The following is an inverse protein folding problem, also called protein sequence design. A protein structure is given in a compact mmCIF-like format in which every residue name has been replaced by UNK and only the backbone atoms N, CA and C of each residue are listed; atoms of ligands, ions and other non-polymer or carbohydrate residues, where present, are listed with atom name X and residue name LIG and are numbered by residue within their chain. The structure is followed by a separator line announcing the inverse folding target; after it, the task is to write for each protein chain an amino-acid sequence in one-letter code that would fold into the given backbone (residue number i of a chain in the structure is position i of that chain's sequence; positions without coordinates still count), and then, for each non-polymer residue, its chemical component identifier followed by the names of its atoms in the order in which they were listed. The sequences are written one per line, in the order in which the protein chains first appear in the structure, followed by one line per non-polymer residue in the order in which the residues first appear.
data_IF_639762381057
#
_entry.id   IF_639762381057
#
_cell.length_a   1.000
_cell.length_b   1.000
_cell.length_c   1.000
_cell.angle_alpha   90.00
_cell.angle_beta   90.00
_cell.angle_gamma   90.00
#
_symmetry.space_group_name_H-M   'P 1'
#
loop_
_entity.id
_entity.type
_entity.pdbx_description
1 polymer ?
#
# COMPACT_ATOMS: atom_id res chain seq x y z
N UNK A 1 -16.42 -16.77 70.80
CA UNK A 1 -16.99 -15.75 69.41
C UNK A 1 -16.22 -14.52 69.33
N UNK A 2 -15.79 -14.79 68.37
CA UNK A 2 -15.09 -13.66 67.43
C UNK A 2 -14.73 -14.17 66.04
N UNK A 3 -15.54 -14.41 65.42
CA UNK A 3 -15.00 -14.89 64.33
C UNK A 3 -15.97 -13.86 62.78
N UNK A 4 -16.54 -13.35 63.03
CA UNK A 4 -17.60 -12.47 61.76
C UNK A 4 -16.52 -11.56 60.95
N UNK A 5 -15.73 -10.74 61.80
CA UNK A 5 -14.84 -9.55 61.16
C UNK A 5 -13.80 -9.92 59.95
N UNK A 6 -13.51 -11.14 60.31
CA UNK A 6 -12.43 -11.47 59.27
C UNK A 6 -12.72 -11.62 57.45
N UNK A 7 -13.93 -12.08 57.76
CA UNK A 7 -14.50 -12.51 55.90
C UNK A 7 -15.24 -11.06 55.77
N UNK A 8 -15.50 -10.29 56.14
CA UNK A 8 -15.81 -9.24 55.82
C UNK A 8 -14.51 -8.15 55.26
N UNK A 9 -13.48 -8.67 56.21
CA UNK A 9 -12.62 -7.66 55.51
C UNK A 9 -11.71 -8.39 53.97
N UNK A 10 -11.91 -9.61 53.60
CA UNK A 10 -11.73 -10.61 52.70
C UNK A 10 -12.27 -10.01 51.39
N UNK A 11 -13.88 -9.81 52.32
CA UNK A 11 -14.74 -9.52 50.77
C UNK A 11 -14.60 -7.99 50.17
N UNK A 12 -14.51 -7.04 51.14
CA UNK A 12 -13.88 -5.87 50.61
C UNK A 12 -12.96 -5.67 50.08
N UNK A 13 -11.74 -6.54 50.32
CA UNK A 13 -10.69 -6.09 49.73
C UNK A 13 -10.85 -7.00 48.21
N UNK A 14 -11.48 -7.88 48.10
CA UNK A 14 -11.62 -8.89 46.86
C UNK A 14 -12.28 -7.78 45.90
N UNK A 15 -12.89 -6.76 46.31
CA UNK A 15 -14.04 -6.02 45.16
C UNK A 15 -13.06 -4.48 44.54
N UNK A 16 -11.66 -4.02 45.33
CA UNK A 16 -10.70 -3.15 44.48
C UNK A 16 -9.68 -3.22 44.08
N UNK A 17 -9.86 -4.78 43.25
CA UNK A 17 -8.96 -4.41 42.08
C UNK A 17 -9.95 -4.12 40.68
N UNK A 18 -10.57 -2.92 40.98
CA UNK A 18 -11.32 -3.01 39.58
C UNK A 18 -10.17 -3.00 38.95
N UNK A 19 -10.20 -3.70 37.69
CA UNK A 19 -9.19 -3.89 36.42
C UNK A 19 -9.44 -2.71 35.95
N UNK A 20 -7.91 -2.00 35.90
CA UNK A 20 -8.13 -0.53 35.06
C UNK A 20 -8.40 -0.73 33.74
N UNK A 21 -9.50 -0.05 33.14
CA UNK A 21 -10.24 0.15 31.76
C UNK A 21 -8.97 -0.07 31.01
N UNK A 22 -8.70 -0.35 29.53
CA UNK A 22 -7.53 -0.53 28.50
C UNK A 22 -8.65 0.05 27.36
N UNK A 23 -7.94 1.16 26.54
CA UNK A 23 -8.48 2.04 25.57
C UNK A 23 -6.84 2.24 24.52
N UNK A 24 -6.81 1.77 23.72
CA UNK A 24 -5.90 1.74 22.31
C UNK A 24 -6.67 3.20 21.72
N UNK A 25 -5.78 4.13 21.71
CA UNK A 25 -5.70 5.28 20.77
C UNK A 25 -4.80 4.77 19.48
N UNK A 26 -5.91 5.08 18.25
CA UNK A 26 -4.57 5.13 17.00
C UNK A 26 -5.31 6.29 16.26
N UNK A 27 -4.31 6.73 15.84
CA UNK A 27 -4.20 7.99 15.17
C UNK A 27 -4.65 7.88 13.24
N UNK A 28 -5.63 8.25 12.51
CA UNK A 28 -5.77 8.24 11.40
C UNK A 28 -5.27 9.54 10.75
N UNK A 29 -4.61 10.07 10.30
CA UNK A 29 -4.16 11.45 9.82
C UNK A 29 -3.39 11.66 9.01
N UNK A 30 -3.80 12.19 7.88
CA UNK A 30 -3.23 12.84 6.41
C UNK A 30 -3.94 11.44 5.72
N UNK A 31 -2.98 11.28 4.88
CA UNK A 31 -3.52 10.18 3.59
C UNK A 31 -3.47 9.25 4.40
N UNK A 32 -4.60 8.02 3.34
CA UNK A 32 -4.55 6.95 3.86
C UNK A 32 -4.01 5.89 2.86
N UNK A 33 -2.71 5.40 2.94
CA UNK A 33 -2.04 4.19 2.12
C UNK A 33 -2.03 3.30 2.55
N UNK A 34 -0.88 2.02 1.84
CA UNK A 34 -1.34 0.84 2.03
C UNK A 34 -0.22 0.54 3.12
N UNK A 35 0.37 1.14 3.92
CA UNK A 35 1.43 0.76 5.08
C UNK A 35 0.00 0.95 6.36
N UNK A 36 -0.58 1.97 5.99
CA UNK A 36 -2.04 2.08 7.47
C UNK A 36 -2.90 0.85 7.84
N UNK A 37 -3.24 -0.26 6.83
CA UNK A 37 -4.01 -1.11 7.20
C UNK A 37 -2.95 -2.32 7.79
N UNK A 38 -2.05 -2.73 7.85
CA UNK A 38 -0.99 -3.70 8.46
C UNK A 38 -0.70 -2.81 9.91
N UNK A 39 -0.51 -1.66 9.77
CA UNK A 39 -0.53 -0.78 11.65
C UNK A 39 -2.21 -1.33 12.13
N UNK A 40 -2.74 -0.99 11.84
CA UNK A 40 -3.93 -0.87 12.24
C UNK A 40 -4.70 -2.28 12.76
N UNK A 41 -4.77 -3.61 11.82
CA UNK A 41 -4.54 -4.69 12.32
C UNK A 41 -3.60 -5.22 13.19
N UNK A 42 -2.66 -5.09 12.93
CA UNK A 42 -1.88 -5.05 14.15
C UNK A 42 -1.82 -4.99 15.76
N UNK A 43 -2.32 -3.29 15.75
CA UNK A 43 -2.92 -2.63 16.80
C UNK A 43 -4.49 -3.43 17.49
N UNK A 44 -5.40 -3.33 15.88
CA UNK A 44 -6.81 -4.73 16.77
C UNK A 44 -6.11 -6.23 17.48
N UNK A 45 -5.35 -6.54 16.64
CA UNK A 45 -4.84 -8.07 16.98
C UNK A 45 -4.21 -7.93 18.81
N UNK A 46 -3.46 -6.80 19.11
CA UNK A 46 -2.71 -6.24 19.92
C UNK A 46 -3.72 -6.11 21.36
N UNK A 47 -5.23 -5.28 20.90
CA UNK A 47 -6.09 -4.91 21.60
C UNK A 47 -7.51 -5.79 22.13
N UNK A 48 -7.33 -6.98 21.01
CA UNK A 48 -7.79 -8.34 21.60
C UNK A 48 -7.09 -9.25 22.58
N UNK A 49 -6.06 -8.93 22.21
CA UNK A 49 -5.21 -10.28 22.93
C UNK A 49 -4.68 -9.58 25.01
N UNK A 50 -5.37 -8.51 24.76
CA UNK A 50 -5.04 -7.84 26.20
C UNK A 50 -6.37 -7.70 26.80
N UNK A 51 -7.39 -7.94 26.13
CA UNK A 51 -8.62 -7.63 26.04
C UNK A 51 -9.05 -6.20 26.49
N UNK A 52 -8.51 -5.61 25.39
CA UNK A 52 -9.26 -3.89 25.64
C UNK A 52 -10.56 -3.82 25.41
N UNK A 53 -10.99 -2.62 26.51
CA UNK A 53 -12.52 -2.40 26.56
C UNK A 53 -12.75 -1.47 25.15
N UNK A 54 -11.42 -0.83 24.55
CA UNK A 54 -12.09 0.07 23.39
C UNK A 54 -11.05 0.37 22.66
N UNK A 55 -11.59 0.66 21.24
CA UNK A 55 -10.09 1.01 20.16
C UNK A 55 -10.54 2.64 19.57
N UNK A 56 -10.28 3.40 19.75
CA UNK A 56 -10.67 4.60 19.32
C UNK A 56 -9.50 5.35 17.97
N UNK A 57 -10.53 5.38 17.17
CA UNK A 57 -9.62 6.03 15.94
C UNK A 57 -9.76 7.42 16.13
N UNK A 58 -8.70 7.70 16.07
CA UNK A 58 -8.71 9.62 16.19
C UNK A 58 -8.55 9.94 14.56
N UNK A 59 -9.44 10.25 13.43
CA UNK A 59 -9.61 10.86 12.37
C UNK A 59 -9.80 12.09 11.91
N UNK A 60 -9.04 12.38 11.28
CA UNK A 60 -8.61 13.63 10.72
C UNK A 60 -7.86 13.28 9.43
N UNK A 61 -8.53 13.46 8.28
CA UNK A 61 -8.47 12.99 7.02
C UNK A 61 -9.09 13.47 5.69
N UNK A 62 -8.68 13.58 4.75
CA UNK A 62 -9.38 13.60 2.99
C UNK A 62 -9.12 12.89 2.55
N UNK A 63 -9.26 11.45 2.92
CA UNK A 63 -9.03 10.31 2.08
C UNK A 63 -7.65 10.00 1.87
N UNK A 64 -7.95 8.51 0.66
CA UNK A 64 -6.60 8.10 0.38
C UNK A 64 -7.04 7.23 -0.82
N UNK A 65 -6.82 6.04 -0.65
CA UNK A 65 -6.61 4.81 -1.17
C UNK A 65 -8.05 4.03 -0.85
N UNK A 66 -8.67 3.48 -1.91
CA UNK A 66 -10.00 2.66 -1.52
C UNK A 66 -9.44 1.25 -1.53
N UNK A 67 -8.51 0.49 -1.69
CA UNK A 67 -7.91 -0.81 -1.19
C UNK A 67 -7.60 -0.70 0.28
N UNK A 68 -6.74 0.74 0.45
CA UNK A 68 -6.46 0.31 2.19
C UNK A 68 -7.93 0.81 2.92
N UNK A 69 -8.65 1.62 2.54
CA UNK A 69 -9.63 2.15 3.04
C UNK A 69 -10.75 0.67 3.58
N UNK A 70 -10.82 0.11 2.64
CA UNK A 70 -11.35 -1.48 2.62
C UNK A 70 -10.95 -2.60 3.13
N UNK A 71 -9.18 -2.31 3.03
CA UNK A 71 -8.72 -3.76 4.02
C UNK A 71 -8.59 -2.74 5.69
N UNK A 72 -8.66 -1.64 6.23
CA UNK A 72 -9.19 -1.46 7.16
C UNK A 72 -10.78 -1.50 7.75
N UNK A 73 -11.36 -1.22 7.14
CA UNK A 73 -13.07 -1.61 6.87
C UNK A 73 -13.12 -2.83 7.35
N UNK A 74 -12.25 -3.94 7.28
CA UNK A 74 -12.74 -5.65 7.00
C UNK A 74 -12.06 -5.64 8.83
N UNK A 75 -10.78 -5.17 8.47
CA UNK A 75 -9.92 -5.50 10.04
C UNK A 75 -11.39 -4.86 11.05
N UNK A 76 -11.90 -3.63 11.11
CA UNK A 76 -12.75 -2.83 12.17
C UNK A 76 -14.12 -3.91 12.16
N UNK A 77 -14.63 -4.05 10.93
CA UNK A 77 -15.94 -4.75 10.93
C UNK A 77 -15.57 -6.28 11.92
N UNK A 78 -14.64 -6.70 11.78
CA UNK A 78 -13.74 -8.38 12.10
C UNK A 78 -13.72 -8.14 13.81
N UNK A 79 -13.22 -7.19 14.06
CA UNK A 79 -12.56 -6.75 15.82
C UNK A 79 -14.02 -7.18 16.96
N UNK A 80 -13.44 -7.61 17.75
CA UNK A 80 -14.36 -8.43 18.76
C UNK A 80 -14.33 -7.49 19.68
N UNK A 81 -13.41 -5.83 19.78
CA UNK A 81 -13.35 -4.86 20.86
C UNK A 81 -14.18 -4.06 20.46
N UNK A 82 -14.61 -3.09 21.09
CA UNK A 82 -15.65 -1.86 20.97
C UNK A 82 -15.07 -1.02 20.10
N UNK A 83 -15.50 -0.81 18.78
CA UNK A 83 -14.61 0.38 18.03
C UNK A 83 -15.11 1.56 17.88
N UNK A 84 -14.45 2.40 17.79
CA UNK A 84 -15.17 4.51 17.96
C UNK A 84 -14.03 5.15 16.90
N UNK A 85 -15.08 5.42 16.54
CA UNK A 85 -14.80 7.06 15.69
C UNK A 85 -14.39 8.32 15.77
N UNK A 86 -13.76 8.30 16.60
CA UNK A 86 -13.43 10.01 16.90
C UNK A 86 -13.10 10.87 15.83
N UNK A 87 -14.23 11.63 15.14
CA UNK A 87 -13.92 12.56 14.08
C UNK A 87 -13.45 13.92 14.64
N UNK A 88 -11.93 13.93 14.67
CA UNK A 88 -11.71 14.93 15.09
C UNK A 88 -11.59 16.35 13.91
N UNK A 89 -11.57 16.67 12.79
CA UNK A 89 -11.88 17.36 12.61
C UNK A 89 -12.89 17.19 11.02
N UNK A 90 -12.52 16.14 10.44
CA UNK A 90 -12.84 15.48 8.93
C UNK A 90 -12.57 14.01 9.00
N UNK A 91 -13.72 13.43 8.32
CA UNK A 91 -13.54 11.48 7.78
C UNK A 91 -14.60 11.81 6.50
N UNK A 92 -13.41 12.50 5.27
CA UNK A 92 -13.99 12.41 3.73
C UNK A 92 -13.51 11.17 3.27
N UNK A 93 -14.00 11.13 2.07
CA UNK A 93 -13.88 9.77 1.12
C UNK A 93 -13.75 8.23 2.22
N UNK A 94 -12.21 8.10 1.90
CA UNK A 94 -12.04 6.75 2.57
C UNK A 94 -11.91 6.88 4.22
N UNK A 95 -12.05 7.68 4.61
CA UNK A 95 -11.64 8.05 6.22
C UNK A 95 -13.67 8.37 6.53
N UNK A 96 -14.87 8.58 5.24
CA UNK A 96 -15.74 8.09 5.64
C UNK A 96 -16.34 6.57 5.95
N UNK A 97 -15.53 5.77 5.09
CA UNK A 97 -16.10 4.32 5.05
C UNK A 97 -15.41 3.78 6.30
N UNK A 98 -14.08 4.20 6.53
CA UNK A 98 -13.51 3.83 7.76
C UNK A 98 -14.04 4.13 8.96
N UNK A 99 -14.82 5.53 9.35
CA UNK A 99 -15.88 6.04 10.39
C UNK A 99 -17.12 5.12 10.56
N UNK A 100 -17.77 4.67 9.35
CA UNK A 100 -18.99 4.28 9.57
C UNK A 100 -18.81 2.82 9.38
N UNK A 101 -17.56 2.50 9.89
CA UNK A 101 -17.10 0.49 9.97
C UNK A 101 -17.30 0.37 11.85
N UNK A 102 -16.66 1.77 12.25
CA UNK A 102 -16.65 1.65 13.97
C UNK A 102 -18.36 1.42 14.17
N UNK A 103 -18.63 0.80 15.79
CA UNK A 103 -19.56 0.65 16.30
C UNK A 103 -20.14 2.12 16.86
N UNK A 104 -19.29 2.67 16.95
CA UNK A 104 -19.83 4.50 17.78
C UNK A 104 -18.67 5.44 16.71
N UNK A 105 -19.67 6.45 16.54
CA UNK A 105 -19.01 7.24 15.52
C UNK A 105 -19.39 9.33 16.48
N UNK A 106 -18.25 9.49 17.23
CA UNK A 106 -18.08 10.81 18.04
C UNK A 106 -17.78 12.18 16.94
N UNK A 107 -17.97 13.18 17.48
CA UNK A 107 -17.84 14.18 16.16
C UNK A 107 -17.48 15.37 17.14
N UNK A 108 -16.22 16.34 16.33
CA UNK A 108 -16.12 17.95 17.01
C UNK A 108 -17.63 18.65 16.53
N UNK A 109 -17.34 19.54 17.28
CA UNK A 109 -18.14 20.99 16.77
C UNK A 109 -17.38 21.39 15.34
N UNK A 110 -18.32 21.23 14.45
CA UNK A 110 -17.83 21.51 13.04
C UNK A 110 -16.72 20.45 12.26
N UNK A 111 -16.77 19.39 13.05
CA UNK A 111 -16.57 18.24 11.91
C UNK A 111 -17.25 18.00 10.58
N UNK A 112 -16.80 17.45 9.79
CA UNK A 112 -17.28 16.69 8.52
C UNK A 112 -17.11 15.13 8.36
N UNK A 113 -18.05 14.51 7.49
CA UNK A 113 -18.25 13.19 7.26
C UNK A 113 -18.98 13.31 6.00
N UNK A 114 -18.14 12.69 4.90
CA UNK A 114 -18.86 11.83 3.70
C UNK A 114 -17.45 12.58 2.57
N UNK A 115 -18.63 12.94 1.46
CA UNK A 115 -17.81 12.78 -0.16
C UNK A 115 -16.77 12.27 -0.41
N UNK A 116 -16.89 10.56 -0.80
CA UNK A 116 -16.75 9.64 -0.92
C UNK A 116 -16.15 8.84 -2.61
N UNK A 117 -17.07 9.92 -3.14
CA UNK A 117 -16.56 9.28 -4.43
C UNK A 117 -15.46 8.76 -5.19
N UNK A 118 -15.10 7.65 -5.77
CA UNK A 118 -13.99 7.33 -5.90
C UNK A 118 -13.39 8.06 -7.08
N UNK A 119 -11.80 8.47 -7.02
CA UNK A 119 -11.44 9.51 -8.28
C UNK A 119 -10.15 8.98 -8.25
N UNK A 120 -9.91 8.95 -9.31
CA UNK A 120 -8.42 8.68 -10.27
C UNK A 120 -7.49 9.66 -9.32
N UNK A 121 -6.29 9.83 -9.68
CA UNK A 121 -4.78 10.15 -9.35
C UNK A 121 -5.10 11.78 -10.18
N UNK A 122 -6.04 12.10 -11.13
CA UNK A 122 -5.93 13.45 -11.77
C UNK A 122 -7.12 13.91 -11.30
N UNK A 123 -8.06 13.05 -10.19
CA UNK A 123 -9.24 14.11 -9.60
C UNK A 123 -10.18 13.95 -10.28
N UNK A 124 -10.18 12.97 -11.66
CA UNK A 124 -11.79 12.12 -12.37
C UNK A 124 -12.15 11.42 -11.43
N UNK A 125 -13.41 11.42 -11.38
CA UNK A 125 -15.01 10.48 -11.31
C UNK A 125 -14.64 9.23 -12.24
N UNK A 126 -14.51 7.88 -10.93
CA UNK A 126 -14.35 6.48 -11.12
C UNK A 126 -15.19 6.18 -12.14
N UNK A 127 -15.47 5.01 -12.92
CA UNK A 127 -16.26 4.37 -14.10
C UNK A 127 -17.14 4.21 -12.80
N UNK A 128 -18.17 4.20 -13.68
CA UNK A 128 -19.41 3.62 -13.27
C UNK A 128 -19.43 2.30 -12.23
N UNK A 129 -18.74 1.53 -12.91
CA UNK A 129 -17.87 -0.08 -11.86
C UNK A 129 -17.89 0.11 -11.14
N UNK A 130 -16.47 1.24 -10.62
CA UNK A 130 -15.87 1.46 -9.73
C UNK A 130 -17.18 1.78 -8.40
N UNK A 131 -17.44 3.62 -9.06
CA UNK A 131 -18.86 4.02 -8.34
C UNK A 131 -19.77 2.99 -7.99
N UNK A 132 -20.24 1.97 -8.12
CA UNK A 132 -21.39 0.93 -7.98
C UNK A 132 -20.80 -0.45 -6.97
N UNK A 133 -19.01 -0.42 -7.06
CA UNK A 133 -18.79 -1.49 -6.07
C UNK A 133 -18.82 -0.11 -4.52
N UNK A 134 -18.34 1.30 -4.54
CA UNK A 134 -18.26 1.86 -3.43
C UNK A 134 -19.28 2.17 -2.98
N UNK A 135 -20.29 2.49 -3.65
CA UNK A 135 -21.69 2.77 -3.15
C UNK A 135 -22.38 1.85 -2.70
N UNK A 136 -22.14 0.55 -2.92
CA UNK A 136 -22.61 -0.67 -2.17
C UNK A 136 -21.90 -1.23 -0.91
N UNK A 137 -20.09 -0.65 -0.86
CA UNK A 137 -19.80 -1.00 0.08
C UNK A 137 -19.67 -0.13 1.11
N UNK A 138 -20.06 1.18 0.87
CA UNK A 138 -20.57 2.27 1.96
C UNK A 138 -21.79 1.57 2.44
N UNK A 139 -22.37 1.07 1.50
CA UNK A 139 -23.98 0.73 2.27
C UNK A 139 -23.83 -0.34 3.02
N UNK A 140 -23.02 -1.30 2.66
CA UNK A 140 -23.23 -2.71 3.29
C UNK A 140 -22.52 -2.43 4.71
N UNK A 141 -21.62 -1.95 4.31
CA UNK A 141 -20.98 -1.15 6.18
C UNK A 141 -21.75 -0.95 7.35
N UNK A 142 -22.51 0.68 6.59
CA UNK A 142 -23.32 1.28 7.21
C UNK A 142 -24.92 -0.01 7.72
N UNK A 143 -25.01 -0.39 6.72
CA UNK A 143 -26.65 -0.93 7.57
C UNK A 143 -25.88 -2.10 8.34
N UNK A 144 -24.40 -2.61 8.67
CA UNK A 144 -23.71 -3.65 9.49
C UNK A 144 -23.54 -3.04 10.84
N UNK A 145 -23.88 -1.66 10.29
CA UNK A 145 -24.14 -0.85 12.03
C UNK A 145 -24.97 -0.05 12.43
N UNK A 146 -26.22 -0.18 11.66
CA UNK A 146 -27.28 -0.06 11.81
C UNK A 146 -27.59 1.47 11.28
N UNK A 147 -26.86 2.34 10.63
CA UNK A 147 -27.04 3.57 9.73
C UNK A 147 -27.88 3.67 8.34
N UNK A 148 -28.21 4.71 8.24
CA UNK A 148 -29.09 4.51 6.53
C UNK A 148 -27.98 4.54 5.98
N UNK A 149 -28.22 3.68 4.94
CA UNK A 149 -27.66 3.10 3.78
C UNK A 149 -27.89 4.21 2.64
N UNK A 150 -28.81 4.94 2.59
CA UNK A 150 -29.19 5.90 1.35
C UNK A 150 -28.58 7.04 1.70
N UNK A 151 -28.07 7.81 2.84
CA UNK A 151 -27.10 8.68 2.77
C UNK A 151 -25.19 8.51 2.90
N UNK A 152 -25.47 6.38 3.22
CA UNK A 152 -23.99 6.26 2.74
C UNK A 152 -23.99 6.29 1.06
N UNK A 153 -24.84 5.40 0.92
CA UNK A 153 -24.97 5.73 -1.08
C UNK A 153 -24.37 6.89 -1.43
N UNK A 154 -25.45 8.55 -0.78
CA UNK A 154 -25.13 9.97 -1.85
C UNK A 154 -23.88 10.04 -1.00
N UNK A 155 -22.86 9.89 -0.16
CA UNK A 155 -21.71 10.20 -0.28
C UNK A 155 -20.88 9.58 -1.22
N UNK A 156 -21.40 8.36 -2.27
CA UNK A 156 -20.78 8.34 -3.15
C UNK A 156 -20.93 8.48 -4.48
N UNK A 157 -22.39 8.49 -4.79
CA UNK A 157 -22.84 8.93 -5.33
C UNK A 157 -23.69 10.08 -5.77
N UNK A 158 -23.41 10.80 -6.55
CA UNK A 158 -23.61 12.34 -7.04
C UNK A 158 -25.53 11.99 -7.61
N UNK A 159 -25.53 10.92 -8.31
CA UNK A 159 -27.17 11.06 -9.13
C UNK A 159 -27.91 10.46 -8.38
N UNK A 160 -27.57 10.22 -7.32
CA UNK A 160 -28.69 9.68 -6.14
C UNK A 160 -29.55 10.54 -5.93
N UNK A 161 -31.07 10.53 -5.59
CA UNK A 161 -32.23 11.42 -5.10
C UNK A 161 -32.75 10.34 -4.49
N UNK A 162 -33.35 11.55 -3.12
CA UNK A 162 -34.57 11.03 -2.06
C UNK A 162 -34.82 11.76 -1.13
N UNK A 163 -36.07 11.67 -1.08
CA UNK A 163 -36.88 12.65 -0.18
C UNK A 163 -37.33 12.28 1.13
N UNK A 164 -36.96 11.22 1.59
CA UNK A 164 -37.46 10.30 2.66
C UNK A 164 -36.26 9.65 3.34
N UNK A 165 -36.33 9.39 4.32
CA UNK A 165 -35.32 8.41 5.04
C UNK A 165 -36.06 7.91 6.23
N UNK A 166 -35.24 6.73 6.17
CA UNK A 166 -36.13 5.89 7.45
C UNK A 166 -35.12 5.77 8.83
N UNK A 167 -35.86 6.76 9.19
CA UNK A 167 -34.80 6.77 10.96
C UNK A 167 -35.49 6.14 11.91
N UNK A 168 -35.07 4.83 13.27
CA UNK A 168 -35.97 4.51 14.16
C UNK A 168 -37.19 3.84 13.88
N UNK A 169 -37.33 4.11 12.22
CA UNK A 169 -38.57 3.04 11.42
C UNK A 169 -39.62 3.80 11.05
N UNK A 170 -39.48 5.37 11.96
CA UNK A 170 -40.42 6.54 11.27
C UNK A 170 -39.54 7.04 9.90
N UNK A 171 -40.48 7.67 8.92
CA UNK A 171 -40.23 7.97 7.82
C UNK A 171 -40.36 9.46 7.87
N UNK A 172 -39.20 10.15 7.87
CA UNK A 172 -38.52 11.35 7.90
C UNK A 172 -38.16 12.40 6.60
N UNK A 173 -39.23 13.31 5.92
CA UNK A 173 -38.54 14.13 5.31
C UNK A 173 -37.27 14.88 5.23
N UNK A 174 -36.41 14.55 4.02
CA UNK A 174 -35.54 15.31 4.20
C UNK A 174 -35.90 16.41 3.28
N UNK A 175 -35.19 17.83 4.10
CA UNK A 175 -35.29 19.07 3.61
C UNK A 175 -34.03 19.93 3.42
N UNK A 176 -33.14 19.51 4.47
CA UNK A 176 -32.07 20.49 4.78
C UNK A 176 -30.40 19.64 4.34
N UNK A 177 -30.42 18.61 3.58
CA UNK A 177 -29.45 17.96 3.25
C UNK A 177 -29.53 18.02 1.54
N UNK A 178 -28.47 18.67 1.16
CA UNK A 178 -28.28 19.28 -0.25
C UNK A 178 -27.92 17.82 -1.21
N UNK A 179 -26.87 17.28 -0.41
CA UNK A 179 -26.54 16.08 -1.08
C UNK A 179 -27.79 15.19 -1.65
N UNK A 180 -28.79 15.32 -1.20
CA UNK A 180 -30.14 14.37 -1.24
C UNK A 180 -30.25 14.61 -2.77
N UNK A 181 -29.96 15.90 -3.26
CA UNK A 181 -30.27 15.95 -4.98
C UNK A 181 -29.19 15.51 -5.96
N UNK A 182 -29.61 15.33 -7.41
CA UNK A 182 -28.98 14.82 -8.20
C UNK A 182 -28.14 15.67 -8.49
N UNK A 183 -26.68 15.57 -8.84
CA UNK A 183 -25.34 16.35 -9.30
C UNK A 183 -24.83 17.00 -7.70
N UNK A 184 -25.40 16.17 -6.64
CA UNK A 184 -25.11 16.23 -5.21
C UNK A 184 -24.18 15.51 -4.63
N UNK A 185 -23.02 15.66 -3.54
CA UNK A 185 -22.62 14.38 -2.90
C UNK A 185 -23.07 14.88 -1.46
N UNK A 186 -23.38 13.78 -0.80
CA UNK A 186 -23.73 14.26 1.07
C UNK A 186 -22.25 14.54 1.38
N UNK A 187 -22.08 15.06 2.08
CA UNK A 187 -21.38 15.65 3.13
C UNK A 187 -22.39 16.08 4.55
N UNK A 188 -21.50 15.24 5.72
CA UNK A 188 -22.28 15.58 6.84
C UNK A 188 -21.77 16.75 7.63
N UNK A 189 -22.48 17.61 8.11
CA UNK A 189 -22.05 18.73 9.34
C UNK A 189 -21.93 17.60 10.37
N UNK A 190 -21.30 18.10 11.99
CA UNK A 190 -21.77 16.95 13.10
C UNK A 190 -23.62 17.47 13.50
N UNK A 191 -23.98 18.46 13.24
CA UNK A 191 -25.54 18.32 13.68
C UNK A 191 -26.03 17.61 12.55
N UNK A 192 -25.75 17.47 11.11
CA UNK A 192 -26.75 16.79 10.26
C UNK A 192 -26.25 15.03 10.76
N UNK A 193 -25.15 14.90 11.03
CA UNK A 193 -24.91 13.70 10.99
C UNK A 193 -25.16 13.07 12.51
N UNK A 194 -25.85 13.49 13.58
CA UNK A 194 -26.22 13.57 14.82
C UNK A 194 -27.84 13.52 14.20
N UNK A 195 -28.16 14.34 13.68
CA UNK A 195 -29.73 14.82 12.94
C UNK A 195 -30.77 13.46 12.35
N UNK A 196 -29.59 12.88 11.74
CA UNK A 196 -29.69 11.73 10.85
C UNK A 196 -29.02 10.51 10.92
N UNK A 197 -28.58 10.41 12.60
CA UNK A 197 -28.16 9.04 13.02
C UNK A 197 -26.79 7.90 12.26
N UNK A 198 -25.59 9.05 11.77
CA UNK A 198 -24.89 8.56 11.52
C UNK A 198 -24.03 8.80 12.60
N UNK A 199 -23.78 9.77 13.73
CA UNK A 199 -23.08 9.85 14.44
C UNK A 199 -23.69 9.74 15.66
N UNK A 200 -23.42 9.37 16.43
CA UNK A 200 -23.81 8.81 17.89
C UNK A 200 -23.50 10.03 18.93
N UNK A 201 -22.63 10.94 18.67
CA UNK A 201 -22.64 11.83 19.75
C UNK A 201 -21.49 12.91 19.93
N UNK A 202 -21.70 13.80 19.79
CA UNK A 202 -20.48 15.13 20.18
C UNK A 202 -19.64 14.83 21.10
N UNK A 203 -18.21 15.07 20.44
CA UNK A 203 -17.39 15.09 21.41
C UNK A 203 -16.31 16.05 21.00
N UNK A 204 -16.11 17.40 21.76
CA UNK A 204 -14.94 18.21 21.48
C UNK A 204 -13.24 18.17 21.86
N UNK A 205 -13.17 16.97 22.44
CA UNK A 205 -11.91 15.64 22.81
C UNK A 205 -11.86 14.52 23.09
N UNK A 206 -10.66 13.95 22.69
CA UNK A 206 -10.76 12.97 23.03
C UNK A 206 -10.46 12.36 24.92
N UNK A 207 -10.69 13.10 25.54
CA UNK A 207 -10.72 12.76 26.96
C UNK A 207 -12.68 12.98 27.05
N UNK A 208 -13.33 13.71 26.41
CA UNK A 208 -14.82 13.83 26.04
C UNK A 208 -15.03 12.34 25.70
N UNK A 209 -14.56 11.74 24.47
CA UNK A 209 -15.06 10.52 25.18
C UNK A 209 -14.66 9.39 25.46
N UNK A 210 -14.12 9.79 26.04
CA UNK A 210 -13.47 8.55 27.69
C UNK A 210 -14.77 8.39 28.37
N UNK A 211 -15.08 9.88 28.64
CA UNK A 211 -16.08 10.18 29.88
C UNK A 211 -17.54 9.84 29.56
N UNK A 212 -17.76 10.05 27.70
CA UNK A 212 -19.20 9.41 27.08
C UNK A 212 -18.78 7.84 27.25
N UNK A 213 -17.90 7.01 27.43
CA UNK A 213 -17.94 5.86 27.20
C UNK A 213 -17.62 5.20 28.51
N UNK A 214 -17.71 5.97 29.86
CA UNK A 214 -17.42 5.88 31.20
C UNK A 214 -16.27 4.95 31.72
N UNK A 215 -15.33 5.71 30.87
CA UNK A 215 -13.84 4.99 30.71
C UNK A 215 -13.14 5.99 31.26
N UNK A 216 -13.13 7.17 32.18
CA UNK A 216 -12.11 8.35 32.12
C UNK A 216 -11.10 7.56 32.94
N UNK A 217 -11.11 7.23 33.46
CA UNK A 217 -10.16 6.17 34.48
C UNK A 217 -9.14 5.11 33.69
N UNK A 218 -9.48 5.22 31.83
CA UNK A 218 -8.65 4.35 31.54
C UNK A 218 -7.31 4.28 31.32
N UNK A 219 -6.30 3.16 31.20
CA UNK A 219 -5.34 3.14 30.41
C UNK A 219 -5.28 3.33 28.90
N UNK A 220 -4.35 4.67 28.76
CA UNK A 220 -4.49 4.84 27.31
C UNK A 220 -3.59 4.55 26.68
N UNK A 221 -2.98 3.41 25.88
CA UNK A 221 -2.01 3.06 25.26
C UNK A 221 -2.19 3.58 23.50
N UNK A 222 -1.37 4.55 23.19
CA UNK A 222 -1.21 5.32 22.07
C UNK A 222 -0.91 4.15 20.88
N UNK A 223 -1.22 4.25 19.96
CA UNK A 223 -0.84 3.31 19.07
C UNK A 223 0.59 3.81 18.31
N UNK A 224 2.07 3.91 18.33
CA UNK A 224 2.67 4.29 17.43
C UNK A 224 3.11 3.60 16.24
N UNK A 225 3.21 4.11 15.22
CA UNK A 225 3.88 3.59 13.60
C UNK A 225 5.19 3.18 13.95
N UNK A 226 5.72 2.09 13.89
CA UNK A 226 6.74 1.00 14.08
C UNK A 226 7.94 1.07 12.90
N UNK A 227 9.18 1.12 13.49
CA UNK A 227 10.34 1.39 12.33
C UNK A 227 10.01 0.78 11.06
N UNK A 228 9.83 -0.58 11.03
CA UNK A 228 9.26 -1.70 10.05
C UNK A 228 8.14 -1.23 9.47
N UNK A 229 7.03 -0.40 10.28
CA UNK A 229 6.15 -0.26 9.36
C UNK A 229 5.99 1.01 8.50
N UNK A 230 7.28 1.96 9.25
CA UNK A 230 7.33 3.36 8.40
C UNK A 230 8.35 2.52 7.51
N UNK A 231 9.52 1.60 7.57
CA UNK A 231 10.04 1.20 6.02
C UNK A 231 9.38 0.79 4.84
N UNK A 232 7.68 -0.23 5.59
CA UNK A 232 7.21 -0.42 4.70
C UNK A 232 6.32 0.06 3.60
N UNK A 233 5.82 1.44 4.36
CA UNK A 233 5.89 2.56 3.85
C UNK A 233 6.44 3.10 3.21
N UNK A 234 7.87 3.82 3.12
CA UNK A 234 8.50 4.03 2.58
C UNK A 234 9.03 3.63 1.22
N UNK A 235 9.04 2.09 1.05
CA UNK A 235 9.01 0.80 -0.06
C UNK A 235 7.92 1.37 -0.82
N UNK A 236 6.59 0.80 -0.33
CA UNK A 236 5.39 0.68 -0.84
C UNK A 236 5.43 2.29 -1.69
N UNK A 237 5.85 3.34 -1.09
CA UNK A 237 6.00 4.50 -1.66
C UNK A 237 6.01 4.22 -3.39
N UNK A 238 4.95 5.06 -4.42
CA UNK A 238 5.11 4.56 -5.60
C UNK A 238 6.30 4.47 -6.21
N UNK A 239 6.60 6.15 -6.06
CA UNK A 239 7.95 7.05 -6.55
C UNK A 239 9.41 5.77 -6.02
N UNK A 240 9.17 5.57 -5.18
CA UNK A 240 10.20 4.74 -4.35
C UNK A 240 10.17 2.98 -5.43
N UNK A 241 9.07 2.78 -4.77
CA UNK A 241 8.69 1.30 -5.16
C UNK A 241 8.89 1.23 -6.96
N UNK A 242 8.93 2.15 -7.97
CA UNK A 242 9.09 2.48 -9.22
C UNK A 242 10.53 2.69 -9.53
N UNK A 243 11.58 3.46 -8.79
CA UNK A 243 12.84 3.52 -8.62
C UNK A 243 13.38 2.15 -7.98
N UNK A 244 12.77 1.29 -7.13
CA UNK A 244 13.52 0.02 -6.48
C UNK A 244 13.58 -0.91 -8.15
N UNK A 245 12.46 -1.06 -8.88
CA UNK A 245 11.89 -1.81 -9.84
C UNK A 245 12.71 -1.57 -10.88
N UNK A 246 13.00 -0.22 -11.03
CA UNK A 246 13.85 0.25 -12.56
C UNK A 246 15.53 -0.01 -12.08
N UNK A 247 15.84 0.31 -10.80
CA UNK A 247 17.10 0.04 -10.64
C UNK A 247 17.10 -1.66 -10.61
N UNK A 248 16.67 -2.20 -9.91
CA UNK A 248 15.97 -3.77 -9.18
C UNK A 248 16.73 -4.51 -11.18
N UNK A 249 16.19 -4.04 -12.19
CA UNK A 249 15.86 -4.59 -13.84
C UNK A 249 17.21 -4.09 -14.27
N UNK A 250 18.03 -3.18 -13.97
CA UNK A 250 18.92 -2.37 -14.65
C UNK A 250 19.66 -3.38 -13.76
N UNK A 251 19.78 -3.50 -12.86
CA UNK A 251 21.04 -4.33 -11.97
C UNK A 251 21.62 -5.25 -12.37
N UNK A 252 19.93 -6.18 -13.30
CA UNK A 252 20.41 -7.83 -13.18
C UNK A 252 20.47 -8.03 -14.60
N UNK A 253 19.97 -7.11 -15.34
CA UNK A 253 20.19 -6.87 -16.82
C UNK A 253 21.80 -6.49 -17.08
N UNK A 254 22.10 -5.61 -16.18
CA UNK A 254 23.86 -5.74 -16.13
C UNK A 254 24.65 -6.35 -16.06
N UNK A 255 24.09 -7.67 -14.94
CA UNK A 255 24.62 -8.83 -14.31
C UNK A 255 25.35 -9.61 -15.12
N UNK A 256 23.77 -9.91 -16.17
CA UNK A 256 23.60 -10.78 -17.30
C UNK A 256 24.69 -10.36 -18.74
N UNK A 257 25.04 -9.34 -18.42
CA UNK A 257 26.00 -9.14 -19.71
C UNK A 257 27.69 -9.11 -19.24
N UNK A 258 27.39 -9.30 -17.95
CA UNK A 258 29.33 -8.98 -17.19
C UNK A 258 29.56 -10.64 -16.93
N UNK A 259 30.78 -11.13 -17.09
CA UNK A 259 31.35 -12.87 -16.92
C UNK A 259 31.21 -12.94 -15.13
N UNK A 260 30.65 -13.43 -15.24
CA UNK A 260 30.53 -13.68 -13.15
C UNK A 260 29.04 -13.04 -12.60
N UNK A 261 29.35 -13.19 -11.32
CA UNK A 261 28.21 -12.25 -10.30
C UNK A 261 28.75 -11.35 -9.70
N UNK A 262 28.50 -10.12 -9.68
CA UNK A 262 29.20 -8.99 -9.08
C UNK A 262 28.44 -8.04 -8.39
N UNK A 263 28.42 -6.80 -8.22
CA UNK A 263 27.63 -5.80 -7.71
C UNK A 263 26.83 -5.13 -8.78
N UNK A 264 26.28 -5.06 -9.90
CA UNK A 264 25.27 -4.61 -10.26
C UNK A 264 24.44 -5.75 -9.79
N UNK A 265 24.42 -6.46 -10.05
CA UNK A 265 23.16 -7.73 -9.56
C UNK A 265 22.76 -8.38 -8.78
N UNK A 266 24.34 -8.48 -7.61
CA UNK A 266 23.81 -8.08 -6.07
C UNK A 266 22.82 -6.92 -5.71
N UNK A 267 23.18 -5.79 -6.27
CA UNK A 267 22.00 -4.48 -5.84
C UNK A 267 20.94 -5.23 -6.72
N UNK A 268 20.61 -4.89 -7.84
CA UNK A 268 19.67 -5.38 -8.76
C UNK A 268 18.85 -6.46 -7.45
N UNK A 269 19.45 -7.95 -7.58
CA UNK A 269 18.53 -8.33 -6.23
C UNK A 269 18.14 -7.68 -5.23
N UNK A 270 18.52 -7.19 -4.81
CA UNK A 270 18.46 -6.55 -3.27
C UNK A 270 17.26 -5.24 -3.88
N UNK A 271 17.46 -4.59 -4.61
CA UNK A 271 16.32 -3.69 -4.78
C UNK A 271 14.97 -4.41 -5.39
N UNK A 272 14.92 -5.18 -5.94
CA UNK A 272 13.86 -6.19 -5.78
C UNK A 272 13.20 -7.08 -5.23
N UNK A 273 14.06 -7.87 -4.30
CA UNK A 273 13.67 -8.06 -3.17
C UNK A 273 12.97 -7.21 -1.76
N UNK A 274 13.38 -6.04 -2.04
CA UNK A 274 12.72 -4.87 -1.22
C UNK A 274 11.58 -4.61 -1.84
N UNK A 275 11.48 -4.33 -2.98
CA UNK A 275 10.08 -4.03 -4.05
C UNK A 275 9.17 -4.86 -3.27
N UNK A 276 9.34 -6.20 -3.99
CA UNK A 276 8.38 -7.23 -4.12
C UNK A 276 7.98 -7.20 -2.84
N UNK A 277 9.18 -7.61 -1.33
CA UNK A 277 8.50 -8.25 -0.62
C UNK A 277 7.95 -7.16 0.36
N UNK A 278 7.85 -5.81 -0.06
CA UNK A 278 7.23 -4.78 0.88
C UNK A 278 5.57 -4.54 -0.11
N UNK A 279 5.74 -4.79 -0.93
CA UNK A 279 4.24 -4.70 -1.67
C UNK A 279 3.37 -6.17 -1.25
N UNK A 280 4.33 -7.29 -0.69
CA UNK A 280 3.45 -8.78 -0.22
C UNK A 280 3.01 -7.99 1.09
N UNK A 281 4.10 -7.28 1.86
CA UNK A 281 3.85 -7.39 3.26
C UNK A 281 2.89 -6.26 3.43
N UNK A 282 2.31 -5.49 2.17
CA UNK A 282 1.68 -4.18 2.19
C UNK A 282 -0.37 -5.21 1.62
N UNK A 283 -0.06 -6.40 1.76
CA UNK A 283 -1.10 -7.23 0.83
C UNK A 283 -1.03 -6.55 -0.48
N UNK A 284 -0.36 -6.00 -1.39
CA UNK A 284 -0.53 -5.60 -2.55
C UNK A 284 0.23 -6.93 -3.69
N UNK A 285 0.61 -7.57 -3.05
CA UNK A 285 1.09 -8.73 -4.11
C UNK A 285 0.76 -9.68 -2.98
N UNK A 286 0.05 -11.03 -3.99
CA UNK A 286 -0.21 -12.43 -3.65
C UNK A 286 0.93 -13.37 -3.99
N UNK A 287 1.11 -14.16 -3.08
CA UNK A 287 2.12 -15.39 -3.15
C UNK A 287 2.25 -15.78 -4.47
N UNK A 288 0.78 -15.82 -5.50
CA UNK A 288 0.34 -16.10 -7.11
C UNK A 288 1.19 -15.34 -7.78
N UNK A 289 1.32 -13.86 -7.45
CA UNK A 289 2.01 -12.94 -8.39
C UNK A 289 3.25 -13.10 -8.27
N UNK A 290 3.78 -13.55 -6.54
CA UNK A 290 5.18 -13.59 -6.74
C UNK A 290 6.01 -15.10 -7.08
N UNK A 291 4.98 -15.47 -7.40
CA UNK A 291 5.41 -17.29 -8.07
C UNK A 291 5.63 -17.21 -9.85
N UNK A 292 4.35 -16.20 -9.90
CA UNK A 292 4.66 -16.30 -11.82
C UNK A 292 5.99 -15.33 -11.86
N UNK A 293 6.17 -14.14 -10.97
CA UNK A 293 7.49 -13.33 -11.22
C UNK A 293 8.17 -14.43 -11.14
N UNK A 294 8.60 -15.15 -10.39
CA UNK A 294 9.49 -15.97 -10.21
C UNK A 294 9.64 -17.11 -11.26
N UNK A 295 8.96 -17.66 -12.39
CA UNK A 295 8.98 -18.47 -13.17
C UNK A 295 9.43 -17.76 -14.45
N UNK A 296 8.87 -16.32 -14.73
CA UNK A 296 9.40 -15.79 -15.45
C UNK A 296 10.80 -15.38 -15.44
N UNK A 297 11.34 -14.80 -14.24
CA UNK A 297 12.93 -15.03 -13.83
C UNK A 297 13.81 -15.71 -14.26
N UNK A 298 13.27 -17.51 -13.90
CA UNK A 298 13.73 -18.59 -13.77
C UNK A 298 14.08 -19.32 -15.47
N UNK A 299 12.88 -18.71 -16.45
CA UNK A 299 12.72 -19.09 -17.33
C UNK A 299 14.12 -18.32 -18.34
N UNK A 300 13.80 -17.04 -18.33
CA UNK A 300 15.41 -15.69 -18.55
C UNK A 300 16.34 -16.55 -17.90
N UNK A 301 16.95 -17.00 -16.79
CA UNK A 301 17.94 -17.19 -16.03
C UNK A 301 18.37 -18.90 -17.20
N UNK A 302 17.24 -19.65 -17.08
CA UNK A 302 17.82 -21.13 -17.80
C UNK A 302 17.95 -20.43 -19.46
N UNK A 303 17.49 -19.24 -19.94
CA UNK A 303 17.50 -19.01 -21.18
C UNK A 303 19.43 -18.34 -21.70
N UNK A 304 19.33 -17.78 -20.89
CA UNK A 304 20.69 -17.19 -20.84
C UNK A 304 21.73 -18.30 -20.42
N UNK A 305 21.51 -18.75 -19.56
CA UNK A 305 22.98 -19.93 -19.16
C UNK A 305 22.97 -21.15 -19.74
N UNK A 306 21.91 -21.59 -19.74
CA UNK A 306 21.73 -23.29 -20.81
C UNK A 306 21.33 -22.94 -22.37
N UNK A 307 20.88 -22.38 -22.88
CA UNK A 307 20.75 -21.95 -24.48
C UNK A 307 21.30 -21.04 -24.98
N UNK A 308 22.48 -21.55 -26.13
CA UNK A 308 23.06 -20.45 -27.09
C UNK A 308 21.82 -19.65 -27.62
N UNK A 309 21.65 -18.31 -27.10
CA UNK A 309 20.76 -17.81 -28.34
C UNK A 309 19.45 -17.30 -27.72
N UNK A 310 18.83 -16.76 -28.39
CA UNK A 310 17.50 -16.30 -27.80
C UNK A 310 16.21 -17.38 -28.46
N UNK A 311 15.63 -18.22 -27.85
CA UNK A 311 15.35 -19.26 -27.79
C UNK A 311 13.31 -19.03 -27.37
N UNK A 312 12.68 -19.98 -27.59
CA UNK A 312 11.79 -20.23 -26.63
C UNK A 312 11.36 -19.97 -25.06
N UNK A 313 12.19 -20.66 -24.13
CA UNK A 313 12.34 -19.98 -22.94
C UNK A 313 12.09 -19.11 -22.61
N UNK A 314 13.30 -18.28 -23.62
CA UNK A 314 13.42 -16.52 -23.33
C UNK A 314 12.05 -15.74 -23.74
N UNK A 315 11.46 -15.98 -24.81
CA UNK A 315 10.15 -15.78 -25.00
C UNK A 315 9.06 -15.88 -23.96
N UNK A 316 8.97 -17.10 -24.05
CA UNK A 316 8.01 -17.19 -22.73
C UNK A 316 8.34 -16.62 -21.04
N UNK A 317 9.60 -16.70 -21.43
CA UNK A 317 10.01 -15.57 -19.57
C UNK A 317 9.75 -14.61 -19.89
N UNK A 318 9.71 -13.96 -20.81
CA UNK A 318 9.17 -12.38 -20.85
C UNK A 318 7.41 -12.47 -20.80
N UNK A 319 7.54 -13.22 -21.42
CA UNK A 319 5.74 -13.28 -21.94
C UNK A 319 5.02 -13.00 -19.91
N UNK A 320 5.85 -14.31 -19.01
CA UNK A 320 5.16 -14.66 -18.04
C UNK A 320 5.69 -13.28 -16.60
N UNK A 321 6.88 -12.81 -17.01
CA UNK A 321 7.53 -12.02 -16.41
C UNK A 321 6.53 -10.86 -16.79
N UNK A 322 5.86 -10.47 -17.74
CA UNK A 322 4.95 -9.14 -18.28
C UNK A 322 3.54 -9.46 -17.74
N UNK A 323 3.61 -10.40 -17.79
CA UNK A 323 2.45 -10.64 -17.01
C UNK A 323 1.84 -10.64 -15.33
N UNK A 324 3.04 -11.48 -14.54
CA UNK A 324 3.64 -11.26 -13.10
C UNK A 324 3.55 -9.33 -12.74
N UNK A 325 4.03 -8.84 -13.47
CA UNK A 325 4.22 -7.46 -13.70
C UNK A 325 2.89 -6.54 -13.64
N UNK A 326 1.96 -7.40 -14.50
CA UNK A 326 0.65 -6.61 -14.97
C UNK A 326 -0.18 -6.82 -13.89
N UNK A 327 0.14 -7.98 -13.07
CA UNK A 327 -1.19 -8.68 -12.09
C UNK A 327 -0.30 -7.45 -11.43
N UNK A 328 0.63 -7.25 -10.30
CA UNK A 328 1.04 -6.59 -9.49
C UNK A 328 0.96 -5.10 -9.75
N UNK A 329 0.31 -4.84 -10.38
CA UNK A 329 -0.34 -3.28 -10.96
C UNK A 329 -1.70 -3.25 -10.52
N UNK A 330 -2.29 -4.20 -10.55
CA UNK A 330 -3.40 -4.48 -10.17
C UNK A 330 -4.11 -4.64 -9.10
N UNK A 331 -5.15 -4.00 -8.42
CA UNK A 331 -5.66 -4.01 -7.08
C UNK A 331 -6.46 -5.34 -6.46
N UNK A 332 -6.73 -6.25 -6.13
CA UNK A 332 -7.55 -7.50 -6.01
C UNK A 332 -9.02 -6.95 -6.21
N UNK A 333 -9.25 -6.01 -6.25
CA UNK A 333 -10.87 -5.40 -6.22
C UNK A 333 -11.17 -4.68 -7.54
N UNK A 334 -12.53 -5.19 -8.01
CA UNK A 334 -13.15 -4.88 -9.52
C UNK A 334 -12.31 -3.64 -9.69
N UNK A 335 -11.71 -3.60 -11.01
CA UNK A 335 -10.67 -2.14 -11.59
C UNK A 335 -11.44 -2.29 -12.69
N UNK A 336 -11.81 -0.57 -12.80
CA UNK A 336 -12.46 -0.19 -14.10
C UNK A 336 -11.60 -0.63 -15.24
N UNK A 337 -12.14 -0.79 -16.47
CA UNK A 337 -11.51 -0.06 -17.83
C UNK A 337 -10.09 0.70 -17.93
N UNK A 338 -10.19 1.90 -17.05
CA UNK A 338 -9.28 2.68 -16.88
C UNK A 338 -8.20 2.80 -16.52
N UNK A 339 -8.07 2.14 -15.28
CA UNK A 339 -7.41 1.52 -14.48
C UNK A 339 -6.41 0.54 -15.35
N UNK A 340 -7.32 -0.19 -15.65
CA UNK A 340 -6.47 -1.60 -16.35
C UNK A 340 -5.71 -0.82 -17.65
N UNK A 341 -5.87 0.46 -18.33
CA UNK A 341 -5.41 0.58 -19.20
C UNK A 341 -3.89 1.49 -18.91
N UNK A 342 -4.39 2.23 -17.52
CA UNK A 342 -3.18 3.16 -16.93
C UNK A 342 -1.86 1.93 -16.54
N UNK A 343 -2.55 0.95 -16.19
CA UNK A 343 -1.42 -0.30 -15.65
C UNK A 343 -0.56 -0.62 -16.75
N UNK A 344 -1.29 -0.74 -17.97
CA UNK A 344 -0.73 -0.79 -19.30
C UNK A 344 -0.01 0.03 -19.93
N UNK A 345 -0.22 1.25 -19.56
CA UNK A 345 0.46 2.22 -20.04
C UNK A 345 1.81 2.40 -19.02
N UNK A 346 1.62 2.26 -17.74
CA UNK A 346 2.44 2.50 -16.83
C UNK A 346 4.09 1.54 -17.25
N UNK A 347 3.25 0.56 -17.32
CA UNK A 347 4.06 -0.63 -17.77
C UNK A 347 4.83 -0.55 -19.14
N UNK A 348 3.91 -0.17 -20.18
CA UNK A 348 5.10 0.15 -21.46
C UNK A 348 5.57 1.48 -21.17
N UNK A 349 5.41 2.14 -20.52
CA UNK A 349 6.48 3.22 -19.99
C UNK A 349 7.60 3.18 -19.50
N UNK A 350 7.39 2.33 -18.75
CA UNK A 350 8.27 1.66 -17.75
C UNK A 350 9.42 0.63 -18.40
N UNK A 351 9.34 -0.02 -19.66
CA UNK A 351 9.43 -0.65 -20.57
C UNK A 351 10.37 -0.10 -21.19
N UNK A 352 9.64 0.94 -21.99
CA UNK A 352 10.53 1.97 -22.90
C UNK A 352 11.20 2.87 -22.29
N UNK A 353 11.22 3.21 -21.09
CA UNK A 353 12.15 4.34 -20.11
C UNK A 353 13.09 3.55 -19.49
N UNK A 354 12.91 1.65 -19.38
CA UNK A 354 14.18 1.39 -19.13
C UNK A 354 15.01 0.78 -20.01
N UNK A 355 14.73 0.47 -21.12
CA UNK A 355 15.43 0.28 -22.02
C UNK A 355 16.19 1.70 -22.66
N UNK A 356 15.88 3.02 -22.65
CA UNK A 356 16.59 4.31 -22.94
C UNK A 356 17.48 4.12 -22.02
N UNK A 357 16.95 3.70 -20.51
CA UNK A 357 17.74 3.92 -19.27
C UNK A 357 18.92 3.47 -19.56
N UNK A 358 18.97 1.78 -19.68
CA UNK A 358 19.99 1.04 -20.28
C UNK A 358 21.17 1.46 -21.58
N UNK A 359 20.08 1.98 -22.37
CA UNK A 359 21.30 2.53 -23.60
C UNK A 359 22.00 3.51 -22.83
N UNK A 360 21.40 4.73 -22.42
CA UNK A 360 21.88 5.53 -21.73
C UNK A 360 22.84 5.49 -20.90
N UNK A 361 23.17 4.65 -20.12
CA UNK A 361 24.11 4.28 -19.17
C UNK A 361 24.95 3.59 -19.60
N UNK A 362 24.85 2.35 -20.93
CA UNK A 362 25.79 2.04 -21.25
C UNK A 362 26.58 3.15 -22.33
N UNK A 363 26.00 4.01 -22.61
CA UNK A 363 27.20 4.85 -23.47
C UNK A 363 27.80 6.00 -22.93
N UNK A 364 27.58 6.11 -21.17
CA UNK A 364 28.01 6.89 -20.27
C UNK A 364 28.87 5.97 -19.43
N UNK A 365 28.76 4.40 -19.72
CA UNK A 365 29.36 3.55 -18.71
C UNK A 365 30.94 3.41 -19.69
N UNK A 366 30.36 3.46 -21.26
CA UNK A 366 31.63 3.10 -22.22
C UNK A 366 32.51 4.25 -22.12
N UNK A 367 32.42 5.16 -21.80
CA UNK A 367 32.89 6.78 -21.95
C UNK A 367 33.61 7.31 -20.51
N UNK A 368 33.32 6.29 -19.47
CA UNK A 368 33.94 6.57 -18.28
C UNK A 368 35.83 5.50 -18.18
N UNK A 369 36.57 6.49 -17.47
CA UNK A 369 37.76 5.42 -17.14
C UNK A 369 37.35 4.04 -16.25
N UNK A 370 36.02 4.23 -15.67
CA UNK A 370 35.72 3.08 -14.90
C UNK A 370 35.59 1.57 -15.92
N UNK A 371 35.11 2.02 -16.86
CA UNK A 371 34.94 0.90 -17.72
C UNK A 371 36.71 0.37 -18.13
N UNK A 372 37.27 1.32 -18.81
CA UNK A 372 39.03 0.63 -19.06
C UNK A 372 39.12 0.04 -17.73
N UNK A 373 38.90 0.07 -16.55
CA UNK A 373 39.12 -0.71 -15.33
C UNK A 373 38.82 -2.17 -15.64
N UNK A 374 37.44 -2.30 -15.56
CA UNK A 374 36.88 -3.12 -15.68
C UNK A 374 36.35 -4.34 -17.07
N UNK A 375 36.86 -4.00 -17.96
CA UNK A 375 37.37 -4.51 -18.88
C UNK A 375 38.82 -4.83 -19.24
N UNK A 376 39.31 -5.63 -18.57
CA UNK A 376 40.62 -6.93 -18.37
C UNK A 376 41.66 -5.77 -19.26
N UNK A 377 42.95 -5.71 -18.15
CA UNK A 377 44.19 -5.56 -18.28
C UNK A 377 45.09 -5.96 -18.93
N UNK A 378 44.50 -7.28 -20.07
CA UNK A 378 45.31 -8.12 -20.84
C UNK A 378 45.85 -7.35 -21.92
N UNK A 379 44.78 -6.51 -22.75
CA UNK A 379 44.68 -6.07 -24.08
C UNK A 379 45.76 -5.05 -24.69
N UNK A 380 46.25 -4.05 -23.91
CA UNK A 380 46.98 -2.95 -24.01
C UNK A 380 48.64 -3.14 -23.62
N UNK A 381 48.96 -4.23 -22.61
CA UNK A 381 49.83 -4.70 -22.94
C UNK A 381 50.83 -5.92 -23.86
N UNK A 382 49.94 -6.49 -25.17
CA UNK A 382 50.12 -6.79 -26.15
C UNK A 382 50.73 -5.76 -27.48
N UNK A 383 50.06 -4.64 -27.56
CA UNK A 383 50.39 -3.52 -28.16
C UNK A 383 51.49 -2.43 -27.81
N UNK A 384 51.78 -2.72 -26.73
CA UNK A 384 52.59 -1.96 -25.59
C UNK A 384 54.02 -2.42 -26.28
N UNK A 385 54.13 -3.90 -26.15
CA UNK A 385 55.20 -4.56 -26.49
C UNK A 385 55.49 -5.12 -27.65
N UNK A 386 54.68 -4.93 -28.38
CA UNK A 386 54.84 -5.18 -29.92
C UNK A 386 55.23 -3.93 -30.57
N UNK A 387 55.29 -2.71 -29.63
CA UNK A 387 56.05 -1.62 -30.16
C UNK A 387 57.54 -0.99 -29.87
N UNK A 388 57.88 -1.49 -28.51
CA UNK A 388 59.08 -1.53 -28.32
C UNK A 388 59.76 -2.77 -28.88
N UNK A 389 59.63 -3.63 -30.02
CA UNK A 389 60.30 -4.27 -30.75
C UNK A 389 61.72 -3.56 -31.74
N UNK A 390 63.01 -3.72 -31.21
CA UNK A 390 64.05 -2.57 -31.99
C UNK A 390 64.17 -3.21 -33.46
N UNK A 391 64.01 -2.31 -34.20
CA UNK A 391 64.31 -2.81 -35.75
C UNK A 391 65.08 -3.26 -36.52
N UNK A 392 65.89 -3.87 -35.45
CA UNK A 392 66.73 -4.74 -35.55
C UNK A 392 66.65 -6.27 -36.04
N UNK A 393 65.50 -6.79 -35.48
CA UNK A 393 65.63 -7.76 -36.38
C UNK A 393 64.83 -8.45 -37.53
N UNK A 394 64.74 -7.32 -38.32
CA UNK A 394 64.35 -7.38 -39.85
C UNK A 394 64.47 -8.18 -40.98
N UNK A 395 66.00 -8.17 -40.62
CA UNK A 395 66.80 -9.14 -41.45
C UNK A 395 67.25 -10.48 -41.27
N UNK A 396 66.20 -11.66 -41.38
CA UNK A 396 66.86 -12.50 -41.63
C UNK A 396 66.40 -13.02 -43.12
N UNK A 397 67.31 -13.49 -43.86
CA UNK A 397 67.67 -13.55 -45.42
C UNK A 397 67.87 -15.17 -45.10
N UNK A 398 66.81 -15.48 -45.62
CA UNK A 398 66.43 -17.26 -45.71
C UNK A 398 67.05 -17.67 -47.30
N UNK A 399 67.92 -17.88 -47.48
CA UNK A 399 68.56 -18.20 -48.53
C UNK A 399 68.28 -20.18 -49.00
N UNK A 400 67.33 -19.68 -49.66
CA UNK A 400 66.95 -21.37 -50.62
C UNK A 400 68.07 -21.39 -51.48
N UNK A 401 68.97 -22.50 -50.84
CA UNK A 401 69.62 -23.25 -51.57
C UNK A 401 68.67 -24.49 -52.59
N UNK A 402 67.92 -24.04 -53.62
CA UNK A 402 67.81 -25.24 -54.65
C UNK A 402 68.59 -26.14 -55.19
N UNK A 403 68.63 -27.17 -54.57
CA UNK A 403 69.41 -28.28 -55.04
C UNK A 403 68.90 -29.02 -56.28
N UNK A 404 69.37 -29.23 -57.68
CA UNK A 404 69.18 -30.30 -58.33
C UNK A 404 69.75 -31.29 -58.62
N UNK A 405 68.76 -32.04 -58.31
CA UNK A 405 69.10 -33.40 -58.54
C UNK A 405 67.83 -34.77 -58.53
#
# INVERSE_FOLDING_TARGET
MKKPLIHLFVFVFCRLVASQSIVYKIPIQGTIDLGLPPFIERIIQNAEEENADAIIFDIDTFGGRVDAATQIKDAILSSNVLTVAFINRRAISAGALISLSCEKIYMTGGGTIGAATAVDMKGNKGSEKVISYMREEMASTAEKRNRDTNIAKGMVDEELSFSYLVIDGDSVEVTDLEGRKEGKLITLTTELALKYKIADGEAETFDNVLTILEMDDAEIRSARVNWSENFVRFLTNPVVASLLMTFGFLGILFELQSPGWGIPGTFGAVCLALSLGASYIAELATMTDLIIIFVGVSLLLVEVVFIPGFGFAGIAGIGVLLWGLYELLLPDVPVSPEVTSMALTGLTIGIIGGIIGLVLLFRLMTKTRFWTKLTAPGIESHEKQCADVPENYATFHVDFHANPG
#
